data_IF_269659147689
#
_entry.id   IF_269659147689
#
_cell.length_a   1.000
_cell.length_b   1.000
_cell.length_c   1.000
_cell.angle_alpha   90.00
_cell.angle_beta   90.00
_cell.angle_gamma   90.00
#
_symmetry.space_group_name_H-M   'P 1'
#
loop_
_entity.id
_entity.type
_entity.pdbx_description
1 polymer ?
#
# COMPACT_ATOMS: atom_id res chain seq x y z
N UNK A 1 38.02 -32.69 53.00
CA UNK A 1 37.04 -33.10 52.66
C UNK A 1 36.05 -32.18 52.16
N UNK A 2 36.68 -30.94 50.35
CA UNK A 2 35.62 -30.16 50.18
C UNK A 2 35.09 -31.00 48.84
N UNK A 3 33.61 -30.46 49.26
CA UNK A 3 32.56 -30.38 48.70
C UNK A 3 32.51 -30.02 47.26
N UNK A 4 33.05 -30.40 45.96
CA UNK A 4 32.71 -29.58 44.69
C UNK A 4 30.97 -29.62 44.51
N UNK A 5 30.26 -28.89 44.51
CA UNK A 5 29.10 -28.64 43.62
C UNK A 5 29.33 -28.37 42.18
N UNK A 6 28.80 -29.16 41.34
CA UNK A 6 28.84 -29.20 39.95
C UNK A 6 27.71 -27.43 39.74
N UNK A 7 28.01 -26.99 39.04
CA UNK A 7 27.52 -25.53 38.02
C UNK A 7 27.53 -25.84 36.91
N UNK A 8 25.98 -26.64 36.65
CA UNK A 8 25.80 -26.69 35.24
C UNK A 8 25.40 -25.57 34.70
N UNK A 9 25.81 -24.85 33.70
CA UNK A 9 25.93 -23.63 33.21
C UNK A 9 24.36 -23.44 32.91
N UNK A 10 23.51 -22.61 33.37
CA UNK A 10 21.82 -22.23 33.08
C UNK A 10 21.74 -21.50 31.61
N UNK A 11 23.53 -21.24 30.86
CA UNK A 11 23.24 -20.60 29.83
C UNK A 11 22.64 -21.24 28.61
N UNK A 12 22.83 -22.61 28.56
CA UNK A 12 22.20 -23.30 27.30
C UNK A 12 21.24 -23.69 26.60
N UNK A 13 20.30 -22.87 27.79
CA UNK A 13 18.69 -23.02 27.58
C UNK A 13 18.49 -22.12 26.94
N UNK A 14 18.74 -20.63 27.60
CA UNK A 14 18.26 -19.04 26.76
C UNK A 14 18.39 -19.08 25.50
N UNK A 15 19.45 -19.96 24.72
CA UNK A 15 19.40 -19.43 23.36
C UNK A 15 18.44 -20.56 22.30
N UNK A 16 18.12 -21.39 22.96
CA UNK A 16 17.27 -22.33 21.96
C UNK A 16 15.52 -21.82 21.86
N UNK A 17 15.30 -21.13 22.65
CA UNK A 17 13.95 -20.77 22.60
C UNK A 17 13.91 -18.99 21.39
N UNK A 18 15.24 -18.18 21.80
CA UNK A 18 15.16 -17.23 20.24
C UNK A 18 15.16 -17.75 19.10
N UNK A 19 15.68 -18.69 18.65
CA UNK A 19 15.97 -19.03 17.54
C UNK A 19 14.76 -19.89 16.64
N UNK A 20 14.32 -20.51 17.62
CA UNK A 20 12.92 -21.04 17.43
C UNK A 20 11.78 -20.07 17.08
N UNK A 21 11.43 -18.95 17.54
CA UNK A 21 10.42 -18.12 17.39
C UNK A 21 10.60 -17.04 16.22
N UNK A 22 11.58 -16.60 16.06
CA UNK A 22 12.13 -15.94 15.05
C UNK A 22 12.16 -16.71 13.44
N UNK A 23 12.04 -18.01 13.08
CA UNK A 23 11.79 -19.00 12.56
C UNK A 23 10.63 -19.39 12.13
N UNK A 24 9.59 -19.42 13.08
CA UNK A 24 7.75 -19.10 13.05
C UNK A 24 7.25 -17.91 12.17
N UNK A 25 7.79 -16.95 12.87
CA UNK A 25 7.67 -15.71 12.30
C UNK A 25 7.80 -15.32 10.91
N UNK A 26 9.08 -15.85 10.16
CA UNK A 26 9.87 -15.83 9.30
C UNK A 26 8.88 -16.89 8.31
N UNK A 27 8.43 -18.12 8.74
CA UNK A 27 7.96 -18.85 8.05
C UNK A 27 6.18 -18.45 7.61
N UNK A 28 5.67 -17.83 8.83
CA UNK A 28 4.42 -17.00 8.46
C UNK A 28 4.12 -15.81 7.91
N UNK A 29 5.25 -15.12 7.60
CA UNK A 29 5.68 -14.18 6.66
C UNK A 29 5.77 -14.38 5.55
N UNK A 30 6.59 -15.44 4.68
CA UNK A 30 6.96 -15.47 3.93
C UNK A 30 5.45 -16.63 3.01
N UNK A 31 5.00 -16.98 4.04
CA UNK A 31 2.85 -17.62 3.74
C UNK A 31 2.48 -16.52 3.13
N UNK A 32 2.29 -15.51 3.63
CA UNK A 32 1.44 -14.37 3.84
C UNK A 32 2.03 -13.76 2.22
N UNK A 33 2.76 -13.59 2.09
CA UNK A 33 3.62 -12.94 0.54
C UNK A 33 3.47 -13.87 -0.23
N UNK A 34 3.48 -15.08 -0.27
CA UNK A 34 2.83 -16.17 -1.12
C UNK A 34 1.22 -15.94 -1.69
N UNK A 35 0.88 -16.29 -0.34
CA UNK A 35 -0.73 -15.70 -0.43
C UNK A 35 -1.03 -14.33 -1.16
N UNK A 36 -0.07 -13.11 -1.17
CA UNK A 36 -0.64 -11.80 -1.79
C UNK A 36 -0.11 -11.83 -3.19
N UNK A 37 1.32 -12.76 -3.45
CA UNK A 37 1.61 -12.98 -5.07
C UNK A 37 0.60 -13.68 -5.73
N UNK A 38 -0.09 -14.74 -5.16
CA UNK A 38 -1.09 -15.16 -6.10
C UNK A 38 -2.72 -14.47 -5.91
N UNK A 39 -2.75 -13.74 -4.95
CA UNK A 39 -3.93 -12.58 -5.20
C UNK A 39 -3.47 -11.74 -6.10
N UNK A 40 -2.36 -11.23 -6.25
CA UNK A 40 -2.14 -9.92 -7.09
C UNK A 40 -2.17 -10.48 -9.12
N UNK A 41 -1.66 -11.60 -8.65
CA UNK A 41 -1.46 -12.55 -9.78
C UNK A 41 -2.83 -12.31 -10.70
N UNK A 42 -4.06 -13.01 -9.61
CA UNK A 42 -5.54 -13.24 -10.01
C UNK A 42 -6.00 -11.48 -10.62
N UNK A 43 -5.46 -11.05 -9.28
CA UNK A 43 -6.13 -9.18 -9.55
C UNK A 43 -5.75 -8.88 -11.46
N UNK A 44 -4.36 -9.34 -11.74
CA UNK A 44 -3.68 -8.70 -12.92
C UNK A 44 -4.77 -9.35 -13.96
N UNK A 45 -4.89 -10.68 -13.71
CA UNK A 45 -5.81 -11.47 -14.97
C UNK A 45 -6.86 -11.11 -15.25
N UNK A 46 -7.97 -10.72 -14.04
CA UNK A 46 -8.97 -10.01 -14.09
C UNK A 46 -9.09 -8.82 -14.65
N UNK A 47 -7.66 -7.51 -14.48
CA UNK A 47 -7.77 -6.15 -14.64
C UNK A 47 -7.12 -6.75 -16.05
N UNK A 48 -7.10 -7.40 -17.08
CA UNK A 48 -6.66 -7.26 -18.17
C UNK A 48 -7.85 -7.82 -19.05
N UNK A 49 -8.94 -8.02 -18.32
CA UNK A 49 -10.18 -7.95 -18.75
C UNK A 49 -11.09 -7.79 -18.66
N UNK A 50 -10.96 -6.44 -17.77
CA UNK A 50 -11.91 -5.53 -16.68
C UNK A 50 -12.83 -4.44 -18.21
N UNK A 51 -13.33 -4.67 -19.44
CA UNK A 51 -14.32 -4.68 -20.04
C UNK A 51 -15.26 -5.39 -19.54
N UNK A 52 -15.17 -6.46 -19.25
CA UNK A 52 -16.22 -7.08 -18.51
C UNK A 52 -16.51 -6.37 -17.30
N UNK A 53 -17.51 -6.00 -16.90
CA UNK A 53 -17.56 -5.69 -15.64
C UNK A 53 -17.61 -6.09 -14.01
N UNK A 54 -17.74 -7.50 -14.56
CA UNK A 54 -17.40 -8.87 -13.56
C UNK A 54 -16.11 -8.72 -13.48
N UNK A 55 -15.27 -8.70 -14.14
CA UNK A 55 -13.72 -8.33 -14.52
C UNK A 55 -13.40 -7.59 -13.96
N UNK A 56 -13.86 -6.25 -13.50
CA UNK A 56 -13.30 -5.16 -12.99
C UNK A 56 -13.40 -5.57 -11.52
N UNK A 57 -14.53 -5.79 -11.44
CA UNK A 57 -15.27 -5.67 -9.60
C UNK A 57 -14.17 -6.51 -9.02
N UNK A 58 -13.79 -8.12 -10.04
CA UNK A 58 -12.94 -8.90 -9.33
C UNK A 58 -11.77 -9.00 -9.35
N UNK A 59 -10.83 -7.43 -10.32
CA UNK A 59 -9.58 -7.44 -10.06
C UNK A 59 -9.53 -6.80 -8.83
N UNK A 60 -10.92 -5.46 -8.93
CA UNK A 60 -10.22 -4.16 -7.34
C UNK A 60 -10.37 -5.57 -5.99
N UNK A 61 -11.15 -6.67 -6.23
CA UNK A 61 -11.47 -7.15 -4.85
C UNK A 61 -9.97 -7.84 -4.65
N UNK A 62 -9.55 -8.86 -5.47
CA UNK A 62 -8.02 -9.32 -5.37
C UNK A 62 -7.06 -8.21 -5.26
N UNK A 63 -7.04 -7.15 -6.15
CA UNK A 63 -5.82 -6.50 -5.28
C UNK A 63 -6.11 -5.72 -4.43
N UNK A 64 -6.95 -5.20 -3.80
CA UNK A 64 -7.73 -5.01 -2.96
C UNK A 64 -6.30 -5.87 -1.61
N UNK A 65 -6.74 -6.93 -1.47
CA UNK A 65 -6.60 -7.92 -0.57
C UNK A 65 -4.91 -8.25 -0.52
N UNK A 66 -4.43 -8.32 -1.83
CA UNK A 66 -3.17 -8.32 -2.25
C UNK A 66 -2.50 -7.26 -1.01
N UNK A 67 -2.84 -6.10 -1.20
CA UNK A 67 -2.41 -4.97 -1.34
C UNK A 67 -2.41 -4.87 0.25
N UNK A 68 -3.39 -5.27 1.57
CA UNK A 68 -3.22 -5.45 2.65
C UNK A 68 -2.70 -6.12 3.04
N UNK A 69 -1.83 -7.33 2.47
CA UNK A 69 -0.92 -8.93 2.71
C UNK A 69 0.19 -7.88 2.41
N UNK A 70 0.77 -7.23 1.33
CA UNK A 70 1.64 -6.49 0.85
C UNK A 70 2.03 -5.09 0.51
N UNK A 71 1.77 -3.88 1.75
CA UNK A 71 1.14 -2.66 1.36
C UNK A 71 2.60 -1.74 1.25
N UNK A 72 3.71 -2.33 1.09
CA UNK A 72 5.60 -2.07 0.66
C UNK A 72 5.49 -1.90 -0.99
N UNK A 73 4.59 -2.73 -1.56
CA UNK A 73 4.71 -3.28 -3.11
C UNK A 73 4.18 -1.79 -3.97
N UNK A 74 4.86 -1.39 -4.17
CA UNK A 74 4.55 0.15 -4.59
C UNK A 74 3.64 -0.28 -6.38
N UNK A 75 4.30 -0.75 -7.01
CA UNK A 75 3.52 -1.16 -8.31
C UNK A 75 2.19 -2.20 -8.19
N UNK A 76 2.07 -2.94 -7.28
CA UNK A 76 0.95 -3.64 -6.52
C UNK A 76 -0.50 -2.26 -6.54
N UNK A 77 0.06 -1.09 -5.76
CA UNK A 77 -0.91 0.05 -5.15
C UNK A 77 -1.19 0.90 -5.95
N UNK A 78 -0.17 1.25 -6.77
CA UNK A 78 -0.61 1.74 -8.04
C UNK A 78 -1.47 1.50 -8.65
N UNK A 79 -1.40 -0.22 -9.13
CA UNK A 79 -2.57 -1.27 -9.87
C UNK A 79 -4.01 -1.13 -8.80
N UNK A 80 -3.74 -1.23 -7.94
CA UNK A 80 -4.85 -1.05 -7.33
C UNK A 80 -5.28 0.35 -6.97
N UNK A 81 -5.06 1.29 -6.93
CA UNK A 81 -5.54 2.86 -6.74
C UNK A 81 -5.71 2.72 -8.57
N UNK A 82 -5.78 2.37 -9.56
CA UNK A 82 -6.02 2.57 -10.80
C UNK A 82 -7.24 2.00 -10.99
N UNK A 83 -7.14 0.60 -10.68
CA UNK A 83 -8.45 -0.13 -10.36
C UNK A 83 -9.62 0.56 -9.57
N UNK A 84 -9.25 1.08 -8.45
CA UNK A 84 -10.64 2.04 -7.63
C UNK A 84 -10.62 2.96 -8.72
N UNK A 85 -10.25 3.33 -9.60
CA UNK A 85 -10.60 4.76 -10.05
C UNK A 85 -11.42 4.05 -11.34
N UNK A 86 -11.09 3.29 -11.87
CA UNK A 86 -11.50 2.36 -13.24
C UNK A 86 -13.10 2.12 -13.12
N UNK A 87 -13.42 0.89 -11.66
CA UNK A 87 -14.66 1.03 -11.08
C UNK A 87 -15.43 2.23 -10.60
N UNK A 88 -15.14 2.86 -10.00
CA UNK A 88 -15.31 4.48 -9.49
C UNK A 88 -16.19 5.14 -11.28
N UNK A 89 -15.33 5.19 -12.05
CA UNK A 89 -15.67 5.94 -13.67
C UNK A 89 -16.74 5.08 -14.27
N UNK A 90 -16.26 3.93 -14.29
CA UNK A 90 -16.58 2.90 -15.45
C UNK A 90 -18.10 1.77 -14.88
N UNK A 91 -18.24 0.95 -14.17
CA UNK A 91 -18.59 0.07 -13.42
C UNK A 91 -19.39 0.99 -12.13
N UNK A 92 -19.06 1.67 -11.23
CA UNK A 92 -20.34 1.44 -10.25
C UNK A 92 -21.14 2.54 -10.64
N UNK A 93 -22.43 2.29 -9.94
CA UNK A 93 -23.67 3.40 -10.57
C UNK A 93 -24.06 4.50 -9.20
N UNK A 94 -23.79 3.53 -8.09
CA UNK A 94 -24.38 4.48 -6.84
C UNK A 94 -22.96 5.50 -6.59
N UNK A 95 -23.55 6.73 -6.49
CA UNK A 95 -22.74 7.70 -6.15
C UNK A 95 -21.90 7.80 -5.07
N UNK A 96 -21.78 7.20 -3.46
CA UNK A 96 -21.59 7.15 -2.41
C UNK A 96 -20.40 6.30 -2.37
N UNK A 97 -20.85 4.90 -3.42
CA UNK A 97 -19.80 3.97 -3.66
C UNK A 97 -18.72 4.33 -4.90
N UNK A 98 -19.09 5.45 -5.81
CA UNK A 98 -17.76 6.08 -6.83
C UNK A 98 -17.32 6.83 -5.83
N UNK A 99 -17.13 7.39 -4.44
CA UNK A 99 -17.04 8.85 -3.91
C UNK A 99 -15.94 7.80 -3.17
N UNK A 100 -16.38 6.65 -2.30
CA UNK A 100 -15.63 5.96 -1.79
C UNK A 100 -14.18 5.38 -2.48
N UNK A 101 -14.29 4.72 -4.06
CA UNK A 101 -13.96 4.46 -4.53
C UNK A 101 -12.94 5.41 -4.99
N UNK A 102 -12.90 6.31 -5.28
CA UNK A 102 -12.09 7.82 -5.54
C UNK A 102 -11.35 8.09 -4.61
N UNK A 103 -12.04 8.01 -2.90
CA UNK A 103 -10.99 8.64 -2.01
C UNK A 103 -10.08 7.03 -1.72
N UNK A 104 -10.73 5.80 -1.98
CA UNK A 104 -9.55 4.89 -1.28
C UNK A 104 -8.61 5.11 -2.59
N UNK A 105 -8.50 4.81 -4.28
CA UNK A 105 -7.04 5.22 -4.85
C UNK A 105 -6.80 6.18 -4.60
N UNK A 106 -7.48 7.54 -4.17
CA UNK A 106 -6.46 8.61 -3.80
C UNK A 106 -6.01 7.95 -2.63
N UNK A 107 -6.44 8.04 -1.55
CA UNK A 107 -5.26 7.23 -0.33
C UNK A 107 -4.62 6.75 -0.33
N UNK A 108 -4.44 5.27 -1.35
CA UNK A 108 -2.93 4.33 -1.49
C UNK A 108 -1.93 4.98 -2.43
N UNK A 109 -2.73 6.01 -3.37
CA UNK A 109 -1.52 6.76 -4.58
C UNK A 109 -0.75 8.05 -3.54
N UNK A 110 -1.45 8.91 -2.54
CA UNK A 110 -0.79 9.82 -1.99
C UNK A 110 0.04 9.01 -0.66
N UNK A 111 -0.32 7.37 -0.24
CA UNK A 111 0.50 7.25 0.34
C UNK A 111 2.16 6.62 0.13
N UNK A 112 1.97 6.15 -1.39
CA UNK A 112 3.27 6.03 -2.09
C UNK A 112 3.95 7.01 -2.31
N UNK A 113 3.48 8.18 -3.00
CA UNK A 113 4.32 9.83 -2.81
C UNK A 113 4.48 10.09 -1.68
N UNK A 114 4.14 9.97 -0.62
CA UNK A 114 4.45 10.55 1.02
C UNK A 114 5.25 10.04 1.27
N UNK A 115 5.31 8.63 1.33
CA UNK A 115 6.16 7.87 1.94
C UNK A 115 8.31 7.04 1.58
N UNK A 116 8.22 8.09 -0.17
CA UNK A 116 8.92 8.06 -0.83
C UNK A 116 10.17 8.98 -0.37
N UNK A 117 10.91 8.66 -0.28
CA UNK A 117 12.68 9.31 0.20
C UNK A 117 12.53 10.91 -0.61
N UNK A 118 12.64 11.24 -1.43
CA UNK A 118 12.48 12.07 -2.41
C UNK A 118 11.78 13.18 -2.22
N UNK A 119 10.31 12.77 -1.82
CA UNK A 119 9.36 13.71 -1.43
C UNK A 119 9.65 14.22 0.22
N UNK A 120 9.89 13.43 0.71
CA UNK A 120 10.40 14.14 2.09
C UNK A 120 11.20 14.70 2.30
N UNK A 121 12.39 14.29 1.80
CA UNK A 121 12.81 15.40 1.46
C UNK A 121 12.79 16.80 0.67
N UNK A 122 12.20 16.95 -0.44
CA UNK A 122 11.17 18.11 -0.12
C UNK A 122 10.28 18.66 0.89
N UNK A 123 9.21 18.13 0.94
CA UNK A 123 8.67 18.46 1.99
C UNK A 123 9.07 18.71 3.10
N UNK A 124 10.31 18.50 3.96
CA UNK A 124 10.78 18.77 4.63
C UNK A 124 12.01 19.84 4.93
N UNK A 125 12.30 20.51 3.19
CA UNK A 125 13.38 21.64 3.67
C UNK A 125 13.23 22.63 3.86
N UNK A 126 11.70 23.15 3.47
CA UNK A 126 10.95 24.35 4.15
C UNK A 126 10.11 24.32 5.71
N UNK A 127 10.54 25.21 6.17
CA UNK A 127 9.57 25.56 7.22
C UNK A 127 8.62 26.45 6.99
N UNK A 128 7.18 26.12 6.23
CA UNK A 128 6.16 26.65 5.99
C UNK A 128 4.96 25.77 5.80
N UNK A 129 3.45 26.50 5.35
CA UNK A 129 2.34 26.19 5.86
C UNK A 129 2.65 24.51 4.27
N UNK A 130 1.46 23.93 5.12
CA UNK A 130 1.30 22.37 4.11
C UNK A 130 1.38 22.28 3.18
N UNK A 131 0.55 23.62 1.87
CA UNK A 131 0.49 23.78 1.01
C UNK A 131 1.96 23.81 0.21
N UNK A 132 3.02 24.87 0.93
CA UNK A 132 4.17 24.52 0.13
C UNK A 132 4.75 23.62 0.08
N UNK A 133 5.17 22.81 1.51
CA UNK A 133 5.77 22.18 1.59
C UNK A 133 5.15 20.81 0.96
N UNK A 134 3.62 20.50 0.61
CA UNK A 134 3.70 19.57 -0.62
C UNK A 134 4.08 19.56 -1.81
N UNK A 135 3.86 20.79 -2.17
CA UNK A 135 4.59 21.47 -3.32
C UNK A 135 6.02 21.17 -3.32
N UNK A 136 7.14 21.77 -2.16
CA UNK A 136 8.16 21.07 -2.75
C UNK A 136 8.55 19.56 -2.63
N UNK A 137 7.66 18.96 -2.15
CA UNK A 137 7.78 17.54 -2.10
C UNK A 137 7.53 16.87 -3.35
N UNK A 138 6.32 17.56 -3.83
CA UNK A 138 6.14 17.35 -5.37
C UNK A 138 7.47 17.81 -6.76
N UNK A 139 7.75 18.64 -6.29
CA UNK A 139 8.95 19.24 -7.07
C UNK A 139 10.25 18.25 -6.66
N UNK A 140 10.44 17.71 -5.90
CA UNK A 140 11.71 16.77 -5.40
C UNK A 140 11.44 15.40 -6.20
N UNK A 141 10.40 14.89 -5.94
CA UNK A 141 9.65 13.85 -6.56
C UNK A 141 10.83 12.88 -7.44
N UNK A 142 10.63 11.42 -7.34
CA UNK A 142 11.49 11.21 -7.96
C UNK A 142 10.89 10.70 -9.54
N UNK A 143 11.34 10.90 -10.66
CA UNK A 143 10.50 9.90 -12.13
C UNK A 143 9.80 8.89 -12.22
N UNK A 144 10.36 7.99 -11.09
CA UNK A 144 9.75 6.55 -10.87
C UNK A 144 8.17 6.77 -10.02
N UNK A 145 8.22 8.03 -9.25
CA UNK A 145 6.90 8.25 -8.57
C UNK A 145 5.55 8.90 -9.23
N UNK A 146 5.86 9.40 -10.47
CA UNK A 146 5.19 10.00 -11.38
C UNK A 146 3.80 8.98 -11.57
N UNK A 147 3.70 7.84 -12.03
CA UNK A 147 2.52 7.08 -12.46
C UNK A 147 1.71 7.13 -10.81
N UNK A 148 2.31 6.74 -8.99
CA UNK A 148 1.41 7.27 -8.06
C UNK A 148 1.14 8.94 -7.93
N UNK A 149 1.58 9.37 -8.25
CA UNK A 149 1.11 11.05 -8.60
C UNK A 149 0.38 11.67 -9.15
N UNK A 150 0.79 10.51 -11.01
CA UNK A 150 -1.17 10.67 -11.77
C UNK A 150 -2.37 10.11 -11.15
N UNK A 151 -2.23 8.82 -10.16
CA UNK A 151 -3.54 7.97 -9.73
C UNK A 151 -3.78 8.77 -8.59
N UNK A 152 -3.03 9.70 -7.93
CA UNK A 152 -3.14 10.11 -7.00
C UNK A 152 -4.41 11.97 -7.18
N UNK A 153 -3.70 12.03 -7.92
CA UNK A 153 -4.38 13.43 -8.87
C UNK A 153 -5.93 13.39 -9.33
N UNK A 154 -6.13 12.01 -10.29
CA UNK A 154 -6.57 11.45 -11.38
C UNK A 154 -7.95 11.35 -10.34
N UNK A 155 -7.59 10.35 -9.01
CA UNK A 155 -8.30 9.59 -7.74
C UNK A 155 -9.61 10.75 -6.83
N UNK A 156 -8.44 12.34 -6.63
CA UNK A 156 -8.68 13.08 -6.14
C UNK A 156 -9.24 14.07 -7.19
N UNK A 157 -9.37 14.27 -8.18
CA UNK A 157 -9.82 15.13 -9.04
C UNK A 157 -11.31 14.97 -9.55
N UNK A 158 -11.30 13.05 -9.18
CA UNK A 158 -12.84 12.35 -9.51
C UNK A 158 -13.79 12.66 -8.42
N UNK A 159 -13.25 12.73 -7.60
CA UNK A 159 -14.02 12.61 -6.20
C UNK A 159 -14.50 13.65 -5.89
N UNK A 160 -13.92 15.05 -6.50
CA UNK A 160 -13.85 16.62 -6.18
C UNK A 160 -15.04 17.14 -6.91
N UNK A 161 -15.02 16.35 -8.53
CA UNK A 161 -15.83 17.13 -9.37
C UNK A 161 -17.31 17.53 -9.18
N UNK A 162 -18.06 17.00 -8.44
CA UNK A 162 -19.27 16.94 -8.16
C UNK A 162 -19.64 17.55 -6.77
N UNK A 163 -18.39 17.65 -5.95
CA UNK A 163 -19.06 18.19 -4.54
C UNK A 163 -19.35 20.18 -4.79
N UNK A 164 -19.64 20.47 -3.58
CA UNK A 164 -20.42 22.15 -3.56
C UNK A 164 -18.59 22.88 -3.41
N UNK A 165 -18.73 23.88 -4.51
CA UNK A 165 -17.00 24.64 -3.32
C UNK A 165 -18.02 25.21 -2.78
N UNK A 166 -17.08 25.00 -1.10
CA UNK A 166 -17.08 25.71 0.16
C UNK A 166 -16.45 26.53 0.01
N UNK A 167 -16.90 27.77 -0.29
CA UNK A 167 -16.48 29.05 -0.28
C UNK A 167 -16.30 29.84 1.38
#
# INVERSE_FOLDING_TARGET
MKNLRSQIPFILIFNFFSSGCHTLLDTDRNLLIQQADHLEKKGRYYWERRINPDHAKKAQIFLSIAYELKPEADNLAILYSQACYFNGLYIEQIPEKKDSLFLEGYHIAKGIVYHSKSFQKGFNAVEDNNLIRELRGIEALEKSFVPALYWWVANLGRYLINKPVVE
#
